data_IF_318216666260
#
_entry.id   IF_318216666260
#
_cell.length_a   1.000
_cell.length_b   1.000
_cell.length_c   1.000
_cell.angle_alpha   90.00
_cell.angle_beta   90.00
_cell.angle_gamma   90.00
#
_symmetry.space_group_name_H-M   'P 1'
#
loop_
_entity.id
_entity.type
_entity.pdbx_description
1 polymer ?
#
# COMPACT_ATOMS: atom_id res chain seq x y z
N UNK A 1 18.84 21.05 -0.65
CA UNK A 1 17.19 21.65 -0.95
C UNK A 1 17.41 23.33 -0.83
N UNK A 2 18.53 23.79 -0.45
CA UNK A 2 18.20 25.57 -0.88
C UNK A 2 18.49 25.43 -2.48
N UNK A 3 19.53 25.55 -2.91
CA UNK A 3 20.15 25.92 -4.33
C UNK A 3 19.82 24.73 -5.54
N UNK A 4 18.96 23.78 -5.01
CA UNK A 4 18.42 22.92 -5.85
C UNK A 4 19.80 21.77 -6.33
N UNK A 5 21.14 21.67 -6.59
CA UNK A 5 22.07 21.45 -7.08
C UNK A 5 22.25 20.22 -6.53
N UNK A 6 22.68 19.15 -7.56
CA UNK A 6 23.02 18.06 -7.11
C UNK A 6 24.39 17.93 -5.70
N UNK A 7 24.44 17.20 -5.28
CA UNK A 7 25.95 17.37 -4.39
C UNK A 7 27.06 16.58 -4.71
N UNK A 8 28.16 16.83 -5.50
CA UNK A 8 29.64 15.80 -5.67
C UNK A 8 30.25 15.25 -4.16
N UNK A 9 30.72 14.07 -4.95
CA UNK A 9 31.38 13.49 -3.67
C UNK A 9 32.68 14.05 -4.13
N UNK A 10 33.92 14.08 -3.16
CA UNK A 10 35.07 15.08 -3.06
C UNK A 10 35.94 13.65 -2.60
N UNK A 11 36.59 13.32 -3.00
CA UNK A 11 37.96 12.67 -2.15
C UNK A 11 39.10 13.34 -1.40
N UNK A 12 39.30 13.34 -0.63
CA UNK A 12 40.05 13.70 0.36
C UNK A 12 41.18 13.25 0.99
N UNK A 13 42.67 13.74 0.67
CA UNK A 13 43.45 12.74 1.36
C UNK A 13 44.13 13.69 2.51
N UNK A 14 44.40 13.10 3.74
CA UNK A 14 44.91 13.44 4.79
C UNK A 14 46.25 12.51 5.12
N UNK A 15 47.71 13.44 4.81
CA UNK A 15 48.99 13.03 4.96
C UNK A 15 48.75 12.72 6.84
N UNK A 16 48.89 13.73 7.29
CA UNK A 16 48.64 12.98 8.81
C UNK A 16 48.25 12.09 9.49
N UNK A 17 46.94 11.42 8.87
CA UNK A 17 46.94 10.18 9.44
C UNK A 17 46.43 8.87 8.51
N UNK A 18 47.26 9.60 7.32
CA UNK A 18 47.23 8.27 6.01
C UNK A 18 46.29 7.10 5.41
N UNK A 19 44.75 8.60 5.75
CA UNK A 19 43.33 8.18 5.05
C UNK A 19 42.86 8.95 4.48
N UNK A 20 42.04 8.26 3.28
CA UNK A 20 41.07 8.75 2.50
C UNK A 20 40.23 9.07 2.69
N UNK A 21 39.41 10.12 2.82
CA UNK A 21 37.82 10.56 3.21
C UNK A 21 37.06 11.02 1.74
N UNK A 22 35.89 10.68 1.79
CA UNK A 22 34.93 10.94 1.24
C UNK A 22 33.79 11.91 1.16
N UNK A 23 33.58 12.74 0.68
CA UNK A 23 32.95 14.10 1.49
C UNK A 23 31.70 14.85 0.28
N UNK A 24 30.72 14.07 0.66
CA UNK A 24 29.67 15.40 -0.18
C UNK A 24 29.62 16.97 -0.27
N UNK A 25 29.77 17.59 -1.06
CA UNK A 25 29.84 18.74 -0.91
C UNK A 25 29.31 19.64 -2.14
N UNK A 26 28.14 20.80 -1.71
CA UNK A 26 27.00 21.66 -2.36
C UNK A 26 28.26 22.36 -3.47
N UNK A 27 28.17 22.19 -5.03
CA UNK A 27 29.19 22.90 -5.79
C UNK A 27 28.89 24.00 -6.11
N UNK A 28 27.25 24.69 -5.27
CA UNK A 28 26.87 26.44 -6.09
C UNK A 28 27.85 26.75 -4.89
N UNK A 29 27.68 26.81 -3.61
CA UNK A 29 28.63 26.91 -2.58
C UNK A 29 30.10 26.71 -2.47
N UNK A 30 30.47 25.70 -3.43
CA UNK A 30 32.01 25.61 -3.67
C UNK A 30 32.68 26.98 -4.96
N UNK A 31 32.04 27.17 -5.47
CA UNK A 31 32.19 28.04 -7.02
C UNK A 31 31.58 29.67 -6.82
N UNK A 32 30.17 29.39 -5.68
CA UNK A 32 29.93 30.87 -5.28
C UNK A 32 29.79 31.61 -4.16
N UNK A 33 30.07 30.54 -3.41
CA UNK A 33 30.34 30.87 -1.83
C UNK A 33 28.85 30.96 -0.89
N UNK A 34 28.82 31.62 -0.34
CA UNK A 34 27.42 32.05 1.14
C UNK A 34 26.59 33.14 0.23
N UNK A 35 26.98 33.58 -1.07
CA UNK A 35 25.95 34.80 -1.65
C UNK A 35 24.86 33.54 -2.67
N UNK A 36 25.05 32.23 -2.41
CA UNK A 36 24.28 31.13 -3.44
C UNK A 36 23.78 30.36 -2.67
N UNK A 37 24.52 29.92 -2.01
CA UNK A 37 24.19 28.65 -1.01
C UNK A 37 24.89 28.45 0.53
N UNK A 38 23.99 27.87 1.20
CA UNK A 38 25.24 27.30 2.15
C UNK A 38 26.03 26.61 1.95
N UNK A 39 26.90 26.70 3.57
CA UNK A 39 28.12 25.50 3.42
C UNK A 39 27.68 24.28 3.83
N UNK A 40 27.12 23.32 2.91
CA UNK A 40 26.60 22.19 2.61
C UNK A 40 27.59 20.88 2.32
N UNK A 41 27.98 20.10 3.60
CA UNK A 41 29.06 19.31 3.72
C UNK A 41 28.50 17.92 4.55
N UNK A 42 28.87 17.11 4.39
CA UNK A 42 28.26 15.63 4.71
C UNK A 42 29.60 14.52 4.14
N UNK A 43 30.08 13.74 5.62
CA UNK A 43 31.26 12.55 5.23
C UNK A 43 30.23 11.75 4.58
N UNK A 44 30.63 10.91 3.80
CA UNK A 44 29.80 9.38 3.09
C UNK A 44 29.29 8.44 3.90
N UNK A 45 30.65 8.35 4.89
CA UNK A 45 30.35 7.55 6.01
C UNK A 45 29.19 7.81 6.83
N UNK A 46 28.89 9.38 7.40
CA UNK A 46 27.89 9.70 8.01
C UNK A 46 26.82 9.71 7.57
N UNK A 47 26.72 9.68 5.97
CA UNK A 47 25.31 9.83 5.02
C UNK A 47 25.23 8.53 4.82
N UNK A 48 25.78 7.56 4.88
CA UNK A 48 25.43 5.84 4.38
C UNK A 48 24.74 5.31 5.90
N UNK A 49 25.42 5.38 7.13
CA UNK A 49 25.19 4.74 8.03
C UNK A 49 23.40 5.89 8.47
N UNK A 50 23.11 7.00 8.41
CA UNK A 50 22.23 7.83 8.21
C UNK A 50 21.04 7.17 7.04
N UNK A 51 21.35 6.69 5.99
CA UNK A 51 20.76 6.32 5.47
C UNK A 51 20.22 4.70 5.78
N UNK A 52 21.07 4.33 6.07
CA UNK A 52 20.74 2.62 6.82
C UNK A 52 19.88 2.27 7.62
N UNK A 53 20.16 3.86 8.72
CA UNK A 53 19.44 3.01 9.93
C UNK A 53 17.77 3.68 9.32
N UNK A 54 17.63 4.87 8.22
CA UNK A 54 16.24 5.05 8.12
C UNK A 54 15.75 4.29 7.49
N UNK A 55 16.45 3.35 6.44
CA UNK A 55 15.74 2.35 6.07
C UNK A 55 15.37 1.40 6.79
N UNK A 56 16.26 0.93 7.51
CA UNK A 56 15.76 0.16 8.61
C UNK A 56 14.65 0.12 9.62
N UNK A 57 14.75 1.73 9.91
CA UNK A 57 13.52 1.80 10.50
C UNK A 57 12.13 2.11 9.67
N UNK A 58 12.14 2.25 8.13
CA UNK A 58 10.92 1.82 7.37
C UNK A 58 11.04 0.46 7.42
N UNK A 59 11.46 -0.54 7.55
CA UNK A 59 11.10 -1.69 6.81
C UNK A 59 10.66 -2.37 8.39
N UNK A 60 11.39 -1.59 9.91
CA UNK A 60 10.80 -2.44 10.65
C UNK A 60 8.94 -2.01 10.98
N UNK A 61 8.76 -0.79 10.51
CA UNK A 61 7.59 -0.23 10.78
C UNK A 61 6.30 -1.03 9.79
N UNK A 62 7.04 -1.61 8.41
CA UNK A 62 6.79 -2.14 7.87
C UNK A 62 6.69 -3.39 7.79
N UNK A 63 7.19 -4.38 8.42
CA UNK A 63 6.81 -5.54 9.56
C UNK A 63 5.92 -5.47 10.67
N UNK A 64 6.31 -4.42 11.57
CA UNK A 64 5.02 -4.40 12.59
C UNK A 64 3.69 -3.94 12.12
N UNK A 65 3.33 -3.56 11.07
CA UNK A 65 2.29 -2.93 10.07
C UNK A 65 1.41 -4.17 9.58
N UNK A 66 2.51 -4.89 8.92
CA UNK A 66 1.84 -6.64 8.32
C UNK A 66 1.86 -7.47 9.63
N UNK A 67 2.48 -7.95 10.95
CA UNK A 67 1.53 -8.19 11.77
C UNK A 67 0.59 -7.37 12.52
N UNK A 68 0.39 -6.44 12.58
CA UNK A 68 -0.86 -5.77 12.89
C UNK A 68 -2.13 -6.07 12.01
N UNK A 69 -1.53 -5.87 10.77
CA UNK A 69 -2.69 -6.21 10.09
C UNK A 69 -3.46 -8.19 9.89
N UNK A 70 -2.29 -8.79 9.67
CA UNK A 70 -2.63 -10.00 10.41
C UNK A 70 -3.79 -10.69 11.15
N UNK A 71 -2.99 -9.90 12.50
CA UNK A 71 -3.88 -10.49 13.32
C UNK A 71 -5.34 -9.70 13.63
N UNK A 72 -5.78 -8.20 12.94
CA UNK A 72 -7.00 -7.87 12.50
C UNK A 72 -7.59 -8.34 11.88
N UNK A 73 -7.41 -8.96 10.88
CA UNK A 73 -7.73 -9.87 9.71
C UNK A 73 -8.14 -11.31 10.23
N UNK A 74 -7.71 -11.98 11.12
CA UNK A 74 -7.54 -13.06 12.04
C UNK A 74 -8.70 -12.34 13.11
N UNK A 75 -8.78 -11.80 13.55
CA UNK A 75 -9.60 -11.46 14.79
C UNK A 75 -11.75 -11.25 13.94
N UNK A 76 -11.27 -10.35 12.39
CA UNK A 76 -12.49 -10.15 11.57
C UNK A 76 -13.02 -11.54 11.07
N UNK A 77 -12.39 -12.50 11.04
CA UNK A 77 -12.57 -13.75 10.73
C UNK A 77 -13.15 -14.86 11.24
N UNK A 78 -12.63 -14.44 12.80
CA UNK A 78 -13.29 -15.01 14.03
C UNK A 78 -14.63 -14.52 14.16
N UNK A 79 -14.90 -13.08 14.12
CA UNK A 79 -16.12 -12.50 14.17
C UNK A 79 -17.05 -12.71 13.44
N UNK A 80 -16.62 -12.93 12.08
CA UNK A 80 -17.77 -13.19 10.36
C UNK A 80 -18.32 -14.73 11.13
N UNK A 81 -17.46 -15.60 11.83
CA UNK A 81 -17.58 -17.01 11.55
C UNK A 81 -18.70 -17.08 13.54
N UNK A 82 -18.23 -16.50 14.27
CA UNK A 82 -19.43 -16.14 15.23
C UNK A 82 -20.71 -15.38 14.83
N UNK A 83 -20.55 -14.77 13.85
CA UNK A 83 -21.99 -14.11 13.43
C UNK A 83 -22.58 -15.04 12.03
N UNK A 84 -22.19 -15.95 11.98
CA UNK A 84 -23.10 -16.53 10.84
C UNK A 84 -22.75 -15.89 9.18
N UNK A 85 -21.82 -15.13 9.23
CA UNK A 85 -21.93 -14.08 8.08
C UNK A 85 -21.57 -15.57 6.69
N UNK A 86 -20.86 -16.42 6.88
CA UNK A 86 -21.26 -17.37 5.89
C UNK A 86 -21.76 -18.13 5.25
N UNK A 87 -22.70 -18.39 6.32
CA UNK A 87 -24.03 -18.67 6.52
C UNK A 87 -24.84 -17.82 5.29
N UNK A 88 -25.23 -16.98 5.90
CA UNK A 88 -25.62 -15.34 5.39
C UNK A 88 -25.33 -15.71 3.74
N UNK A 89 -24.27 -15.15 3.50
CA UNK A 89 -23.83 -14.90 2.10
C UNK A 89 -24.34 -16.26 1.80
N UNK A 90 -24.15 -17.57 1.80
CA UNK A 90 -24.65 -18.79 1.39
C UNK A 90 -25.72 -18.88 0.79
N UNK A 91 -26.67 -18.54 2.00
CA UNK A 91 -27.93 -18.13 1.93
C UNK A 91 -28.43 -17.07 0.96
N UNK A 92 -27.83 -15.89 0.73
CA UNK A 92 -28.21 -14.58 -0.26
C UNK A 92 -28.15 -15.27 -1.59
N UNK A 93 -26.43 -15.89 -1.88
CA UNK A 93 -26.36 -16.46 -3.20
C UNK A 93 -27.68 -17.68 -3.37
N UNK A 94 -27.94 -18.34 -2.78
CA UNK A 94 -28.82 -19.41 -3.11
C UNK A 94 -30.34 -18.46 -3.67
N UNK A 95 -30.52 -17.46 -2.52
CA UNK A 95 -31.71 -17.34 -3.24
C UNK A 95 -31.75 -16.16 -4.19
N UNK A 96 -30.66 -15.91 -4.75
CA UNK A 96 -30.12 -15.05 -6.05
C UNK A 96 -30.03 -15.87 -7.23
N UNK A 97 -29.43 -17.14 -7.30
CA UNK A 97 -29.49 -18.02 -8.12
C UNK A 97 -31.17 -18.66 -8.76
N UNK A 98 -31.70 -18.80 -7.34
CA UNK A 98 -33.42 -18.67 -7.43
C UNK A 98 -33.81 -18.13 -8.36
N UNK A 99 -33.83 -17.22 -7.82
CA UNK A 99 -34.54 -15.43 -8.54
C UNK A 99 -33.88 -15.90 -10.08
N UNK A 100 -33.10 -15.77 -10.50
CA UNK A 100 -32.37 -15.89 -11.93
C UNK A 100 -32.92 -16.99 -12.51
N UNK A 101 -33.07 -18.00 -11.69
CA UNK A 101 -34.24 -19.29 -12.62
C UNK A 101 -35.19 -18.94 -12.57
N UNK A 102 -36.02 -18.42 -12.24
CA UNK A 102 -36.97 -17.84 -12.33
C UNK A 102 -36.66 -16.94 -13.55
N UNK A 103 -36.03 -15.76 -13.35
CA UNK A 103 -35.84 -15.46 -14.62
C UNK A 103 -35.99 -16.06 -15.97
N UNK A 104 -35.26 -16.85 -15.79
CA UNK A 104 -34.64 -17.40 -16.79
C UNK A 104 -35.94 -18.54 -17.70
N UNK A 105 -37.01 -19.11 -16.61
CA UNK A 105 -38.12 -19.65 -16.86
C UNK A 105 -39.14 -18.78 -17.76
N UNK A 106 -39.05 -17.34 -17.41
CA UNK A 106 -40.35 -16.44 -17.53
C UNK A 106 -40.44 -16.53 -19.14
N UNK A 107 -39.22 -16.10 -19.60
CA UNK A 107 -39.46 -16.16 -21.15
C UNK A 107 -39.93 -16.84 -21.59
N UNK A 108 -39.77 -18.12 -21.35
CA UNK A 108 -39.96 -19.62 -21.44
C UNK A 108 -41.75 -19.79 -21.84
N UNK A 109 -41.74 -19.34 -20.64
CA UNK A 109 -43.68 -19.45 -20.12
C UNK A 109 -44.27 -18.36 -21.00
N UNK A 110 -43.71 -17.34 -21.53
CA UNK A 110 -44.20 -16.19 -22.31
C UNK A 110 -44.48 -16.98 -23.51
N UNK A 111 -42.80 -17.80 -24.45
CA UNK A 111 -42.62 -18.00 -25.46
C UNK A 111 -44.03 -19.13 -25.78
N UNK A 112 -44.45 -20.36 -24.75
CA UNK A 112 -45.17 -21.61 -24.67
C UNK A 112 -46.94 -20.62 -24.25
N UNK A 113 -46.85 -19.45 -24.35
CA UNK A 113 -48.67 -18.49 -23.95
C UNK A 113 -48.67 -19.03 -22.30
N UNK A 114 -48.05 -19.60 -21.85
CA UNK A 114 -48.77 -19.36 -20.31
C UNK A 114 -49.05 -18.27 -20.04
N UNK A 115 -48.00 -17.15 -20.41
CA UNK A 115 -48.48 -15.89 -19.80
C UNK A 115 -48.68 -15.06 -20.72
N UNK A 116 -49.36 -13.72 -20.38
CA UNK A 116 -49.18 -12.82 -21.10
C UNK A 116 -48.48 -12.05 -21.43
N UNK A 117 -48.00 -10.65 -22.24
CA UNK A 117 -47.24 -9.83 -22.54
C UNK A 117 -46.98 -8.78 -21.44
N UNK A 118 -48.08 -8.78 -20.62
CA UNK A 118 -48.32 -7.70 -19.58
C UNK A 118 -47.96 -8.04 -18.21
N UNK A 119 -48.36 -9.37 -18.18
CA UNK A 119 -48.06 -10.48 -17.11
C UNK A 119 -46.36 -10.71 -17.08
N UNK A 120 -45.84 -10.62 -18.13
CA UNK A 120 -44.55 -10.56 -18.24
C UNK A 120 -43.72 -9.37 -18.22
N UNK A 121 -44.21 -8.44 -18.32
CA UNK A 121 -43.89 -6.78 -18.34
C UNK A 121 -43.64 -6.89 -16.78
N UNK A 122 -44.91 -6.68 -16.11
CA UNK A 122 -44.64 -6.66 -14.89
C UNK A 122 -43.76 -7.68 -13.88
N UNK A 123 -44.02 -8.94 -13.83
CA UNK A 123 -43.11 -9.96 -13.36
C UNK A 123 -41.64 -9.89 -13.42
N UNK A 124 -41.36 -9.36 -14.75
CA UNK A 124 -40.09 -9.40 -15.19
C UNK A 124 -39.39 -8.12 -14.45
N UNK A 125 -40.22 -7.06 -14.10
CA UNK A 125 -40.02 -5.78 -13.60
C UNK A 125 -39.23 -6.40 -11.52
N UNK A 126 -40.48 -6.81 -11.40
CA UNK A 126 -40.05 -7.27 -9.81
C UNK A 126 -39.05 -8.56 -9.71
N UNK A 127 -38.78 -9.30 -10.23
CA UNK A 127 -38.08 -10.28 -10.61
C UNK A 127 -36.61 -9.68 -10.85
N UNK A 128 -36.31 -8.93 -11.73
CA UNK A 128 -34.95 -7.90 -11.57
C UNK A 128 -34.48 -6.68 -10.37
N UNK A 129 -35.64 -6.61 -10.02
CA UNK A 129 -35.61 -5.51 -8.72
C UNK A 129 -35.41 -6.16 -7.58
N UNK A 130 -35.77 -7.38 -7.15
CA UNK A 130 -35.56 -8.04 -6.09
C UNK A 130 -33.44 -8.73 -7.09
N UNK A 131 -33.46 -9.19 -7.95
CA UNK A 131 -32.23 -9.86 -8.14
C UNK A 131 -31.16 -8.44 -7.76
N UNK A 132 -31.40 -7.27 -8.33
CA UNK A 132 -30.57 -5.94 -8.14
C UNK A 132 -30.35 -5.86 -6.47
N UNK A 133 -31.41 -5.91 -5.72
CA UNK A 133 -31.25 -5.65 -4.83
C UNK A 133 -30.42 -6.99 -3.69
N UNK A 134 -30.67 -7.89 -4.44
CA UNK A 134 -29.66 -9.44 -3.77
C UNK A 134 -28.35 -9.19 -3.95
N UNK A 135 -28.09 -8.91 -5.60
CA UNK A 135 -26.29 -8.68 -5.75
C UNK A 135 -26.35 -7.30 -5.07
N UNK A 136 -26.77 -6.02 -4.72
CA UNK A 136 -25.99 -5.09 -3.67
C UNK A 136 -26.06 -5.88 -1.86
N UNK A 137 -26.77 -6.69 -1.64
CA UNK A 137 -26.77 -7.19 -0.61
C UNK A 137 -25.22 -7.88 -0.49
N UNK A 138 -25.33 -8.54 -1.12
CA UNK A 138 -23.87 -9.43 -1.70
C UNK A 138 -22.68 -8.67 -2.01
N UNK A 139 -22.74 -7.82 -2.59
CA UNK A 139 -21.70 -7.21 -2.85
C UNK A 139 -21.29 -6.34 -1.38
N UNK A 140 -22.35 -5.94 -0.32
CA UNK A 140 -21.89 -5.19 0.83
C UNK A 140 -21.28 -5.96 1.53
N UNK A 141 -21.68 -7.37 1.67
CA UNK A 141 -21.04 -8.63 2.51
C UNK A 141 -19.58 -8.66 2.09
N UNK A 142 -19.55 -8.96 0.69
CA UNK A 142 -18.24 -9.24 0.05
C UNK A 142 -17.27 -8.66 0.13
N UNK A 143 -17.90 -7.29 -0.36
CA UNK A 143 -16.88 -6.14 -1.20
C UNK A 143 -16.00 -5.62 0.26
N UNK A 144 -16.04 -6.22 1.67
CA UNK A 144 -14.95 -6.01 2.26
C UNK A 144 -13.85 -6.84 2.42
N UNK A 145 -14.00 -8.01 2.19
CA UNK A 145 -13.31 -9.19 1.80
C UNK A 145 -12.20 -8.95 0.58
N UNK A 146 -12.66 -8.59 -0.35
CA UNK A 146 -12.31 -8.15 -1.52
C UNK A 146 -11.49 -6.90 -1.71
N UNK A 147 -11.84 -6.01 -0.91
CA UNK A 147 -10.84 -4.90 -0.75
C UNK A 147 -9.34 -5.17 -0.22
N UNK A 148 -9.70 -6.23 1.02
CA UNK A 148 -8.08 -6.66 1.87
C UNK A 148 -7.49 -7.66 0.84
N UNK A 149 -8.36 -8.41 0.16
CA UNK A 149 -7.36 -9.28 -0.71
C UNK A 149 -6.29 -8.60 -2.02
N UNK A 150 -6.80 -7.38 -2.58
CA UNK A 150 -6.23 -6.40 -3.43
C UNK A 150 -5.30 -5.64 -3.07
N UNK A 151 -5.35 -5.30 -1.59
CA UNK A 151 -4.24 -4.50 -0.83
C UNK A 151 -3.34 -5.64 -0.05
N UNK A 152 -3.83 -6.53 -0.03
CA UNK A 152 -2.69 -7.23 0.01
C UNK A 152 -1.62 -7.91 -0.84
N UNK A 153 -1.97 -7.52 -1.95
CA UNK A 153 -0.72 -7.64 -3.32
C UNK A 153 -0.07 -6.29 -3.31
N UNK A 154 -0.23 -5.29 -2.62
CA UNK A 154 0.75 -4.01 -2.80
C UNK A 154 1.84 -4.68 -1.27
N UNK A 155 1.60 -5.48 -0.70
CA UNK A 155 2.32 -6.29 0.80
C UNK A 155 3.71 -6.69 0.00
N UNK A 156 3.33 -7.47 -0.97
CA UNK A 156 4.50 -8.40 -2.16
C UNK A 156 5.66 -7.24 -2.41
N UNK A 157 5.66 -6.63 -2.81
CA UNK A 157 6.98 -5.24 -3.17
C UNK A 157 7.63 -5.23 -1.58
N UNK A 158 6.88 -4.76 -0.88
CA UNK A 158 7.57 -4.42 0.45
C UNK A 158 8.16 -5.71 1.64
N UNK A 159 7.69 -6.64 1.47
CA UNK A 159 7.81 -8.03 1.83
C UNK A 159 9.17 -8.79 1.12
N UNK A 160 9.16 -8.63 0.07
CA UNK A 160 10.58 -8.71 -1.14
C UNK A 160 11.54 -7.56 -0.56
N UNK A 161 11.04 -6.58 -0.54
CA UNK A 161 12.13 -5.45 -0.08
C UNK A 161 12.43 -5.84 1.42
N UNK A 162 11.86 -6.12 2.39
CA UNK A 162 12.01 -6.64 3.87
C UNK A 162 12.88 -7.94 4.35
N UNK A 163 12.68 -9.13 2.93
CA UNK A 163 13.44 -10.16 2.62
C UNK A 163 15.00 -10.01 2.34
N UNK A 164 14.91 -9.15 1.62
CA UNK A 164 16.25 -8.74 0.95
C UNK A 164 16.96 -7.75 1.75
N UNK A 165 17.05 -6.54 2.30
CA UNK A 165 17.24 -5.33 3.53
C UNK A 165 17.13 -5.58 4.40
N UNK A 166 16.28 -6.29 5.32
CA UNK A 166 16.09 -5.79 6.76
C UNK A 166 17.59 -6.30 7.77
N UNK A 167 18.03 -7.15 7.35
CA UNK A 167 19.73 -7.76 8.06
C UNK A 167 20.91 -6.94 7.20
N UNK A 168 20.32 -5.81 6.37
CA UNK A 168 21.59 -5.25 5.61
C UNK A 168 22.63 -4.54 6.76
N UNK A 169 23.83 -4.66 6.64
CA UNK A 169 24.81 -4.32 7.34
C UNK A 169 25.56 -2.83 6.61
N UNK A 170 25.32 -2.68 5.56
CA UNK A 170 25.80 -1.80 5.06
C UNK A 170 24.59 -1.11 3.68
N UNK A 171 24.88 -0.04 2.98
CA UNK A 171 24.19 0.92 1.80
C UNK A 171 24.87 0.32 0.52
N UNK A 172 23.49 -0.44 -0.41
CA UNK A 172 24.03 -0.53 -1.48
C UNK A 172 23.49 0.18 -2.54
N UNK A 173 24.18 0.34 -3.78
CA UNK A 173 23.52 0.97 -4.50
C UNK A 173 21.84 0.53 -5.28
N UNK A 174 21.91 -0.68 -5.25
CA UNK A 174 20.54 -1.55 -5.54
C UNK A 174 19.88 -1.39 -4.43
N UNK A 175 19.68 -1.04 -3.21
CA UNK A 175 19.41 -0.56 -2.15
C UNK A 175 18.43 0.64 -2.14
N UNK A 176 19.11 1.51 -1.98
CA UNK A 176 18.80 2.91 -2.35
C UNK A 176 18.19 3.24 -3.78
N UNK A 177 18.45 2.45 -4.90
CA UNK A 177 17.32 2.69 -6.07
C UNK A 177 15.80 2.11 -6.06
N UNK A 178 15.80 1.08 -5.14
CA UNK A 178 14.97 0.19 -4.80
C UNK A 178 14.11 0.89 -3.83
N UNK A 179 14.84 1.39 -3.11
CA UNK A 179 14.03 1.86 -2.16
C UNK A 179 13.37 4.07 -1.79
N UNK A 180 14.47 4.20 -2.90
CA UNK A 180 14.77 6.00 -2.35
C UNK A 180 14.45 6.20 -3.59
N UNK A 181 13.52 7.50 -3.63
CA UNK A 181 13.07 8.31 -4.81
C UNK A 181 14.28 9.54 -4.99
N UNK A 182 14.20 10.47 -3.72
CA UNK A 182 15.09 11.42 -3.25
C UNK A 182 15.96 11.22 -1.80
N UNK A 183 16.83 11.88 -2.02
CA UNK A 183 17.29 12.17 -0.48
C UNK A 183 17.99 14.16 -0.78
N UNK A 184 17.37 14.91 0.61
CA UNK A 184 17.68 16.61 0.03
C UNK A 184 18.36 16.60 1.54
N UNK A 185 19.66 17.11 1.72
CA UNK A 185 20.30 17.78 2.58
C UNK A 185 19.74 19.49 3.16
N UNK A 186 19.05 20.08 4.26
CA UNK A 186 18.48 20.82 4.69
C UNK A 186 19.47 21.68 4.99
N UNK A 187 19.28 23.05 5.69
CA UNK A 187 20.10 24.21 6.12
C UNK A 187 20.54 23.68 7.66
N UNK A 188 20.09 23.23 8.10
CA UNK A 188 20.30 22.61 9.37
C UNK A 188 21.23 21.39 9.89
N UNK A 189 21.72 20.64 8.33
CA UNK A 189 22.53 19.56 7.55
C UNK A 189 21.34 18.32 8.30
N UNK A 190 20.16 18.09 8.47
CA UNK A 190 19.51 17.31 8.30
C UNK A 190 19.03 16.89 6.93
N UNK A 191 18.66 15.34 7.11
CA UNK A 191 18.40 15.07 5.81
C UNK A 191 16.66 14.28 5.98
N UNK A 192 16.54 14.53 4.12
CA UNK A 192 14.84 14.53 4.19
C UNK A 192 15.02 13.61 2.82
N UNK A 193 14.55 12.30 3.17
CA UNK A 193 14.49 10.85 2.93
C UNK A 193 13.29 10.93 2.14
N UNK A 194 12.81 10.58 0.75
CA UNK A 194 11.81 10.49 0.10
C UNK A 194 11.24 9.02 -0.34
N UNK A 195 10.82 7.91 0.43
CA UNK A 195 10.93 6.57 -0.18
C UNK A 195 10.33 6.51 -1.50
N UNK A 196 10.44 5.34 -2.16
CA UNK A 196 9.67 4.52 -3.15
C UNK A 196 8.32 3.89 -2.25
N UNK A 197 7.33 3.72 -3.36
CA UNK A 197 5.72 2.76 -2.96
C UNK A 197 5.38 3.33 -1.52
N UNK A 198 5.30 4.72 -1.39
CA UNK A 198 4.70 5.28 0.07
C UNK A 198 2.87 5.04 -0.11
N UNK A 199 3.14 4.89 -1.33
CA UNK A 199 0.91 4.99 -1.95
C UNK A 199 0.60 3.49 -1.14
N UNK A 200 1.17 2.49 -1.80
CA UNK A 200 1.18 0.81 -1.36
C UNK A 200 1.09 1.52 0.47
N UNK A 201 2.32 1.76 1.03
CA UNK A 201 2.06 1.94 2.60
C UNK A 201 1.39 2.60 2.82
N UNK A 202 0.92 3.47 2.78
CA UNK A 202 -0.43 4.62 3.09
C UNK A 202 -1.74 3.72 2.90
N UNK A 203 -2.13 2.77 1.72
CA UNK A 203 -3.23 1.53 1.65
C UNK A 203 -3.05 0.73 2.92
N UNK A 204 -1.80 0.59 2.85
CA UNK A 204 -1.65 -0.34 4.14
C UNK A 204 -1.94 0.04 5.69
N UNK A 205 -1.41 0.79 6.05
CA UNK A 205 -1.66 2.08 6.90
C UNK A 205 -3.53 2.24 7.43
N UNK A 206 -3.99 3.01 6.05
CA UNK A 206 -5.37 3.06 6.12
C UNK A 206 -6.79 2.23 5.97
N UNK A 207 -5.75 0.78 6.21
CA UNK A 207 -6.66 -0.51 5.83
C UNK A 207 -6.72 -0.88 7.21
N UNK A 208 -5.48 -0.86 8.03
CA UNK A 208 -5.67 -1.19 9.14
C UNK A 208 -6.45 -0.15 10.38
N UNK A 209 -6.27 1.23 10.45
CA UNK A 209 -7.25 2.03 10.83
C UNK A 209 -8.44 1.21 10.54
N UNK A 210 -9.00 1.01 9.41
CA UNK A 210 -10.69 0.63 8.70
C UNK A 210 -10.85 -0.42 9.74
N UNK A 211 -10.02 -1.76 9.45
CA UNK A 211 -10.23 -2.89 10.62
C UNK A 211 -10.09 -2.26 12.01
N UNK A 212 -9.16 -1.62 12.48
CA UNK A 212 -9.44 -1.08 14.22
C UNK A 212 -11.04 -1.04 14.74
N UNK A 213 -11.44 0.00 13.56
CA UNK A 213 -12.71 0.62 14.04
C UNK A 213 -13.96 -0.16 13.53
N UNK A 214 -13.26 -1.45 12.86
CA UNK A 214 -14.88 -2.61 12.59
C UNK A 214 -14.44 -3.51 14.21
N UNK A 215 -13.38 -3.69 14.83
CA UNK A 215 -13.27 -4.55 15.85
C UNK A 215 -13.06 -4.56 16.97
N UNK A 216 -13.41 -3.06 16.93
CA UNK A 216 -13.60 -2.45 18.70
C UNK A 216 -14.88 -2.64 19.05
#
# INVERSE_FOLDING_TARGET
>A
ADCGSVMKLIRSFSTKKDKVYFTFKCPTYAEHGTRACNAKKMRKADLDEAVLSTIQAQLDLFVDMQDSLHQLLAMKKAMAKQNGQKDEIKSLQKKLDHKKGLFGGLYRDLREGLISDEDYAQTREVILGEIKRLEKQLAELEGTTNRFEEQLRGEKKWAELVKKYHHATEVTAEMVDAMIVSMKMNKDSSLSIEFNHMDEFKAIYDTIDILRKEVA
#
